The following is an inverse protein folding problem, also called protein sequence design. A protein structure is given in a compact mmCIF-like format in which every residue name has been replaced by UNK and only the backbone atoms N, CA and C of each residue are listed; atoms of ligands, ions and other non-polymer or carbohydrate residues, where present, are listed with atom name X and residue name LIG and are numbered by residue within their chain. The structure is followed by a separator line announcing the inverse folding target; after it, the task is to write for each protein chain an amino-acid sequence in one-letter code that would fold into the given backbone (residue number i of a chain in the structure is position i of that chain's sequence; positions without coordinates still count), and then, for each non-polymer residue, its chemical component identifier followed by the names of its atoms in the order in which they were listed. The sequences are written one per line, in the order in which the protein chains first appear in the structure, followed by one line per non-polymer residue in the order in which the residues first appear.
data_IF_322591181977
#
_entry.id   IF_322591181977
#
_cell.length_a   1.000
_cell.length_b   1.000
_cell.length_c   1.000
_cell.angle_alpha   90.00
_cell.angle_beta   90.00
_cell.angle_gamma   90.00
#
_symmetry.space_group_name_H-M   'P 1'
#
loop_
_entity.id
_entity.type
_entity.pdbx_description
1 polymer ?
#
# COMPACT_ATOMS: atom_id res chain seq x y z
N UNK A 1 3.78 26.76 -5.44
CA UNK A 1 3.46 25.48 -6.35
C UNK A 1 2.14 25.35 -6.02
N UNK A 2 1.14 25.52 -6.38
CA UNK A 2 -0.58 25.21 -6.50
C UNK A 2 -1.06 23.90 -6.06
N UNK A 3 -0.94 23.83 -5.11
CA UNK A 3 -1.85 22.47 -4.43
C UNK A 3 -3.07 22.24 -4.98
N UNK A 4 -3.54 23.30 -5.23
CA UNK A 4 -4.90 23.53 -5.31
C UNK A 4 -5.78 22.28 -6.65
N UNK A 5 -5.36 21.88 -7.80
CA UNK A 5 -5.53 20.79 -8.68
C UNK A 5 -5.55 19.34 -7.92
N UNK A 6 -4.27 18.59 -7.00
CA UNK A 6 -3.95 17.58 -6.22
C UNK A 6 -5.11 18.03 -5.36
N UNK A 7 -5.93 18.96 -4.12
CA UNK A 7 -6.99 18.75 -3.42
C UNK A 7 -8.19 18.48 -4.14
N UNK A 8 -8.24 19.25 -5.25
CA UNK A 8 -9.76 19.37 -5.75
C UNK A 8 -10.03 17.99 -6.65
N UNK A 9 -8.93 17.09 -7.20
CA UNK A 9 -9.35 15.66 -7.47
C UNK A 9 -9.29 14.94 -6.68
N UNK A 10 -8.85 15.35 -4.86
CA UNK A 10 -8.92 14.13 -4.11
C UNK A 10 -9.58 14.11 -3.51
N UNK A 11 -10.60 15.10 -3.28
CA UNK A 11 -12.26 15.50 -2.84
C UNK A 11 -13.16 14.80 -3.73
N UNK A 12 -13.01 15.35 -4.81
CA UNK A 12 -13.72 14.09 -5.57
C UNK A 12 -13.52 12.80 -5.81
N UNK A 13 -12.28 12.19 -5.71
CA UNK A 13 -12.03 10.88 -5.49
C UNK A 13 -12.50 10.02 -4.30
N UNK A 14 -12.17 10.80 -3.46
CA UNK A 14 -12.86 10.39 -1.97
C UNK A 14 -14.87 10.41 -1.53
N UNK A 15 -15.20 11.17 -2.99
CA UNK A 15 -16.78 11.58 -2.56
C UNK A 15 -17.49 9.78 -2.54
N UNK A 16 -18.53 9.73 -1.51
CA UNK A 16 -18.88 8.24 -2.03
C UNK A 16 -19.58 8.29 -3.07
N UNK A 17 -19.84 7.34 -3.94
CA UNK A 17 -20.45 7.05 -4.77
C UNK A 17 -21.95 6.35 -4.14
N UNK A 18 -23.24 7.32 -5.64
CA UNK A 18 -24.68 6.96 -5.64
C UNK A 18 -25.31 5.46 -4.92
N UNK A 19 -24.29 4.67 -5.90
CA UNK A 19 -25.13 3.07 -5.33
C UNK A 19 -24.88 2.49 -3.99
N UNK A 20 -24.16 2.98 -3.96
CA UNK A 20 -22.86 2.79 -2.10
C UNK A 20 -23.93 3.10 -1.47
N UNK A 21 -23.95 4.36 -1.24
CA UNK A 21 -24.71 5.74 -0.40
C UNK A 21 -26.23 5.52 -0.51
N UNK A 22 -26.95 4.57 -0.92
CA UNK A 22 -28.32 4.16 -1.13
C UNK A 22 -28.72 3.16 -0.28
N UNK A 23 -27.58 2.46 -0.06
CA UNK A 23 -27.36 1.08 1.11
C UNK A 23 -26.32 1.64 2.28
N UNK A 24 -26.45 2.92 2.53
CA UNK A 24 -25.84 3.14 3.72
C UNK A 24 -24.33 3.04 3.74
N UNK A 25 -23.47 2.54 2.47
CA UNK A 25 -21.85 2.66 2.72
C UNK A 25 -21.60 3.47 2.07
N UNK A 26 -20.01 4.20 3.15
CA UNK A 26 -19.33 5.31 2.21
C UNK A 26 -18.11 4.86 1.09
N UNK A 27 -18.48 3.96 0.03
CA UNK A 27 -17.23 3.83 -0.29
C UNK A 27 -17.46 4.60 -1.73
N UNK A 28 -15.91 4.93 -1.81
CA UNK A 28 -15.76 6.03 -2.79
C UNK A 28 -15.00 5.41 -4.45
N UNK A 29 -15.19 5.99 -5.37
CA UNK A 29 -14.73 5.58 -6.42
C UNK A 29 -13.10 5.39 -6.11
N UNK A 30 -12.15 6.30 -4.82
CA UNK A 30 -10.85 5.62 -4.66
C UNK A 30 -10.57 4.58 -4.19
N UNK A 31 -11.97 3.49 -3.58
CA UNK A 31 -11.84 2.68 -2.85
C UNK A 31 -12.08 1.84 -3.49
N UNK A 32 -12.91 1.70 -4.93
CA UNK A 32 -13.66 1.16 -6.12
C UNK A 32 -11.96 0.63 -6.78
N UNK A 33 -11.40 1.74 -7.16
CA UNK A 33 -10.15 1.74 -7.64
C UNK A 33 -9.07 1.05 -7.07
N UNK A 34 -8.79 1.35 -6.01
CA UNK A 34 -7.70 0.63 -5.06
C UNK A 34 -7.83 -0.46 -4.69
N UNK A 35 -9.09 -1.77 -4.72
CA UNK A 35 -9.45 -2.73 -4.93
C UNK A 35 -9.11 -3.40 -5.78
N UNK A 36 -9.79 -2.90 -7.03
CA UNK A 36 -9.67 -3.85 -8.24
C UNK A 36 -8.25 -3.42 -8.61
N UNK A 37 -7.15 -2.63 -8.48
CA UNK A 37 -6.15 -2.60 -8.32
C UNK A 37 -5.27 -3.48 -7.80
N UNK A 38 -5.53 -3.79 -6.66
CA UNK A 38 -4.76 -4.86 -5.97
C UNK A 38 -5.45 -6.18 -6.33
N UNK A 39 -6.42 -6.27 -6.54
CA UNK A 39 -6.48 -7.28 -6.61
C UNK A 39 -6.50 -8.04 -8.37
N UNK A 40 -6.19 -7.22 -9.27
CA UNK A 40 -5.59 -7.59 -10.43
C UNK A 40 -3.64 -8.17 -10.69
N UNK A 41 -3.53 -6.60 -9.42
CA UNK A 41 -1.74 -6.95 -9.00
C UNK A 41 -1.66 -8.55 -8.23
N UNK A 42 -2.81 -8.46 -7.77
CA UNK A 42 -2.71 -10.14 -6.95
C UNK A 42 -2.51 -11.17 -8.25
N UNK A 43 -3.49 -11.60 -8.89
CA UNK A 43 -3.72 -12.41 -10.27
C UNK A 43 -2.47 -12.01 -10.87
N UNK A 44 -2.41 -10.75 -11.23
CA UNK A 44 -1.03 -11.14 -12.15
C UNK A 44 0.46 -11.95 -11.56
N UNK A 45 0.71 -11.38 -9.90
CA UNK A 45 1.91 -12.00 -9.17
C UNK A 45 1.56 -13.79 -9.29
N UNK A 46 0.11 -14.03 -8.88
CA UNK A 46 -0.47 -15.27 -8.73
C UNK A 46 0.88 -15.91 -10.27
N UNK A 47 -0.03 -15.60 -11.45
CA UNK A 47 -0.15 -16.09 -13.02
C UNK A 47 1.61 -16.28 -13.17
N UNK A 48 2.10 -15.17 -12.67
CA UNK A 48 3.60 -14.93 -13.06
C UNK A 48 4.53 -16.35 -12.04
N UNK A 49 4.23 -16.58 -10.81
CA UNK A 49 4.84 -17.86 -9.71
C UNK A 49 4.63 -18.44 -10.82
N UNK A 50 3.02 -19.00 -10.83
CA UNK A 50 2.40 -19.67 -11.62
C UNK A 50 3.64 -20.77 -13.20
N UNK A 51 3.59 -19.60 -13.59
CA UNK A 51 4.46 -19.40 -15.15
C UNK A 51 5.80 -19.91 -15.29
N UNK A 52 6.23 -19.59 -13.78
CA UNK A 52 7.98 -19.56 -13.20
C UNK A 52 7.85 -20.78 -13.33
N UNK A 53 6.69 -21.12 -11.94
CA UNK A 53 7.24 -22.98 -11.64
C UNK A 53 6.38 -23.40 -12.55
N UNK A 54 5.89 -23.52 -13.70
CA UNK A 54 5.75 -24.43 -14.99
C UNK A 54 7.38 -24.41 -15.68
N UNK A 55 8.10 -23.23 -15.58
CA UNK A 55 9.63 -23.16 -16.54
C UNK A 55 10.54 -23.67 -15.77
N UNK A 56 10.44 -24.11 -14.45
CA UNK A 56 11.51 -24.24 -13.68
C UNK A 56 11.06 -26.00 -12.87
N UNK A 57 9.92 -26.34 -12.60
CA UNK A 57 9.82 -28.28 -12.60
C UNK A 57 9.65 -28.57 -14.22
N UNK A 58 11.08 -29.56 -14.17
CA UNK A 58 10.79 -30.23 -15.01
C UNK A 58 9.56 -31.36 -14.68
N UNK A 59 9.49 -32.49 -15.69
CA UNK A 59 8.39 -33.17 -15.58
C UNK A 59 7.77 -33.91 -14.28
N UNK A 60 8.82 -33.78 -13.43
CA UNK A 60 8.71 -34.72 -12.24
C UNK A 60 8.18 -33.59 -10.77
N UNK A 61 8.25 -32.35 -10.91
CA UNK A 61 7.56 -31.35 -10.37
C UNK A 61 6.01 -30.42 -10.32
N UNK A 62 5.34 -31.20 -11.46
CA UNK A 62 4.30 -30.66 -11.82
C UNK A 62 3.42 -31.13 -10.93
N UNK A 63 3.42 -32.38 -9.95
CA UNK A 63 2.76 -33.33 -9.06
C UNK A 63 2.87 -32.55 -8.06
N UNK A 64 3.13 -31.73 -7.63
CA UNK A 64 3.07 -30.43 -6.53
C UNK A 64 2.51 -28.73 -6.66
N UNK A 65 2.24 -29.13 -7.84
CA UNK A 65 1.06 -27.75 -8.06
C UNK A 65 -0.07 -27.84 -7.68
N UNK A 66 -0.92 -26.99 -6.64
CA UNK A 66 -2.19 -27.32 -5.99
C UNK A 66 -3.05 -26.94 -7.11
N UNK A 67 -4.37 -27.33 -6.89
CA UNK A 67 -5.69 -26.94 -7.56
C UNK A 67 -5.99 -25.55 -7.14
N UNK A 68 -6.19 -24.67 -8.32
CA UNK A 68 -6.41 -23.18 -8.01
C UNK A 68 -8.15 -23.06 -6.58
N UNK A 69 -7.28 -22.16 -5.89
CA UNK A 69 -8.51 -21.75 -4.61
C UNK A 69 -8.93 -20.69 -4.66
N UNK A 70 -9.96 -20.31 -4.65
CA UNK A 70 -10.59 -19.10 -4.33
C UNK A 70 -11.06 -18.73 -3.05
N UNK A 71 -10.70 -19.92 -2.26
CA UNK A 71 -10.84 -19.40 -0.94
C UNK A 71 -9.34 -18.71 -0.61
N UNK A 72 -8.23 -19.71 -1.09
CA UNK A 72 -7.20 -19.40 -0.72
C UNK A 72 -6.45 -17.75 -1.55
N UNK A 73 -7.06 -17.18 -2.31
CA UNK A 73 -7.00 -16.06 -3.09
C UNK A 73 -8.36 -15.08 -2.72
N UNK A 74 -9.20 -15.15 -1.59
CA UNK A 74 -9.96 -14.27 -0.97
C UNK A 74 -8.80 -13.96 0.64
N UNK A 75 -8.42 -15.09 1.01
CA UNK A 75 -7.75 -15.24 2.58
C UNK A 75 -6.18 -14.35 2.02
N UNK A 76 -5.71 -14.81 1.10
CA UNK A 76 -4.89 -13.91 0.89
C UNK A 76 -4.92 -12.31 0.83
N UNK A 77 -5.97 -12.13 -0.28
CA UNK A 77 -6.25 -10.63 -0.31
C UNK A 77 -6.45 -10.23 1.21
N UNK A 78 -7.60 -10.15 1.95
CA UNK A 78 -7.51 -9.89 3.18
C UNK A 78 -6.37 -9.76 4.16
N UNK A 79 -5.82 -11.04 4.13
CA UNK A 79 -4.74 -10.76 4.90
C UNK A 79 -3.51 -9.35 4.31
N UNK A 80 -3.50 -9.75 2.96
CA UNK A 80 -3.04 -8.29 2.78
C UNK A 80 -3.59 -6.69 3.00
N UNK A 81 -4.81 -6.97 3.31
CA UNK A 81 -5.77 -5.68 3.25
C UNK A 81 -5.25 -5.51 4.95
N UNK A 82 -5.74 -6.19 5.92
CA UNK A 82 -6.22 -6.46 6.77
C UNK A 82 -5.03 -6.88 8.56
N UNK A 83 -4.66 -7.79 7.40
CA UNK A 83 -3.22 -8.38 7.75
C UNK A 83 -2.46 -7.36 9.18
N UNK A 84 -2.16 -6.24 9.03
CA UNK A 84 -1.19 -5.05 9.89
C UNK A 84 -2.12 -4.78 10.42
N UNK A 85 -3.30 -4.51 10.48
CA UNK A 85 -4.04 -4.11 11.41
C UNK A 85 -4.60 -4.98 12.65
N UNK A 86 -5.06 -6.32 11.75
CA UNK A 86 -4.97 -7.53 13.01
C UNK A 86 -4.07 -7.75 13.82
N UNK A 87 -2.65 -6.85 13.85
CA UNK A 87 -1.40 -7.07 14.18
C UNK A 87 -1.70 -5.62 15.35
N UNK A 88 -1.84 -4.33 15.36
CA UNK A 88 -1.70 -3.24 15.67
C UNK A 88 -3.10 -2.95 16.41
N UNK A 89 -4.50 -3.19 15.69
CA UNK A 89 -5.59 -2.90 16.51
C UNK A 89 -5.59 -3.31 18.08
N UNK A 90 -5.22 -4.66 18.32
CA UNK A 90 -5.25 -5.26 19.96
C UNK A 90 -4.07 -4.86 20.29
N UNK A 91 -2.70 -4.48 19.90
CA UNK A 91 -1.47 -3.89 20.54
C UNK A 91 -2.02 -2.45 21.12
N UNK A 92 -3.03 -1.68 20.24
CA UNK A 92 -3.81 -0.51 20.87
C UNK A 92 -5.06 -0.36 21.43
N UNK A 93 -5.38 -1.72 21.70
CA UNK A 93 -6.82 -1.94 22.65
C UNK A 93 -8.25 -1.23 21.39
N UNK A 94 -7.46 -1.40 20.35
CA UNK A 94 -8.73 -1.18 19.16
C UNK A 94 -9.26 -2.33 18.42
N UNK A 95 -10.39 -2.54 18.27
CA UNK A 95 -11.02 -3.67 17.37
C UNK A 95 -10.60 -3.66 16.10
N UNK A 96 -9.62 -4.22 15.34
CA UNK A 96 -9.65 -3.84 13.79
C UNK A 96 -11.09 -3.91 13.04
N UNK A 97 -10.97 -3.64 11.95
CA UNK A 97 -12.01 -2.60 11.29
C UNK A 97 -12.78 -3.65 10.34
N UNK A 98 -12.34 -4.50 10.16
CA UNK A 98 -12.99 -5.77 9.84
C UNK A 98 -14.12 -6.50 10.41
N UNK A 99 -13.79 -6.73 11.78
CA UNK A 99 -14.53 -7.21 12.96
C UNK A 99 -15.96 -6.52 13.24
N UNK A 100 -15.81 -5.32 12.79
CA UNK A 100 -16.98 -4.55 13.14
C UNK A 100 -18.24 -4.56 11.89
N UNK A 101 -17.32 -4.23 10.74
CA UNK A 101 -18.15 -4.28 9.59
C UNK A 101 -17.48 -4.91 8.29
N UNK A 102 -18.41 -5.67 8.16
CA UNK A 102 -18.00 -6.59 6.60
C UNK A 102 -18.21 -5.91 5.13
N UNK A 103 -18.52 -4.57 5.48
CA UNK A 103 -18.40 -3.77 4.31
C UNK A 103 -17.59 -4.01 3.35
N UNK A 104 -16.20 -3.55 3.71
CA UNK A 104 -14.67 -4.07 3.36
C UNK A 104 -14.51 -5.12 2.72
N UNK A 105 -14.54 -6.36 3.61
CA UNK A 105 -13.94 -7.93 3.16
C UNK A 105 -14.97 -8.02 2.64
N UNK A 106 -16.12 -7.72 2.15
CA UNK A 106 -17.03 -8.28 1.29
C UNK A 106 -16.32 -7.11 -0.31
N UNK A 107 -16.67 -5.96 0.00
CA UNK A 107 -16.24 -5.47 -1.44
C UNK A 107 -14.87 -5.99 -1.78
N UNK A 108 -13.76 -6.75 -0.88
CA UNK A 108 -12.43 -7.26 -1.68
C UNK A 108 -12.56 -8.57 -2.16
N UNK A 109 -13.94 -9.33 -1.42
CA UNK A 109 -14.10 -10.77 -2.32
C UNK A 109 -15.01 -10.50 -3.64
N UNK A 110 -16.02 -9.74 -3.52
CA UNK A 110 -16.55 -9.32 -4.70
C UNK A 110 -15.68 -8.73 -5.78
N UNK A 111 -14.52 -7.74 -5.93
CA UNK A 111 -14.04 -7.75 -6.36
C UNK A 111 -12.71 -8.48 -6.66
N UNK A 112 -12.42 -9.32 -6.04
CA UNK A 112 -11.47 -10.07 -6.64
C UNK A 112 -12.29 -11.64 -7.19
N UNK A 113 -13.48 -11.53 -7.29
CA UNK A 113 -14.48 -12.88 -7.59
C UNK A 113 -14.17 -12.36 -9.23
N UNK A 114 -15.04 -10.83 -9.10
CA UNK A 114 -15.31 -10.27 -10.35
C UNK A 114 -13.41 -10.62 -11.14
N UNK A 115 -12.72 -10.08 -10.71
CA UNK A 115 -11.19 -10.02 -11.12
C UNK A 115 -10.76 -11.45 -11.64
N UNK A 116 -11.14 -12.78 -11.21
CA UNK A 116 -11.13 -13.88 -11.57
C UNK A 116 -11.90 -14.33 -12.64
N UNK A 117 -12.87 -13.55 -12.93
CA UNK A 117 -14.17 -13.73 -14.79
C UNK A 117 -13.34 -13.81 -15.35
N UNK A 118 -12.45 -11.94 -15.58
CA UNK A 118 -11.70 -11.45 -16.98
C UNK A 118 -11.05 -12.73 -17.48
N UNK A 119 -11.21 -13.04 -18.43
CA UNK A 119 -10.54 -14.26 -19.24
C UNK A 119 -8.80 -14.04 -19.63
N UNK A 120 -8.57 -12.24 -19.53
CA UNK A 120 -6.77 -12.12 -19.96
C UNK A 120 -6.74 -10.99 -19.14
N UNK A 121 -5.72 -11.13 -18.37
CA UNK A 121 -4.94 -9.95 -18.03
C UNK A 121 -4.19 -8.68 -18.70
N UNK A 122 -3.86 -7.77 -18.63
CA UNK A 122 -2.68 -7.15 -19.01
C UNK A 122 -1.13 -7.22 -18.86
N UNK A 123 -0.71 -7.66 -19.28
CA UNK A 123 0.55 -8.08 -18.81
C UNK A 123 1.26 -6.71 -17.77
N UNK A 124 2.20 -7.43 -17.26
CA UNK A 124 2.94 -6.39 -16.58
C UNK A 124 4.24 -5.69 -17.31
N UNK A 125 3.91 -4.82 -17.61
CA UNK A 125 4.77 -3.61 -18.20
C UNK A 125 5.00 -2.27 -17.86
N UNK A 126 6.11 -1.23 -18.09
CA UNK A 126 6.24 0.14 -17.71
C UNK A 126 4.77 1.19 -18.11
N UNK A 127 4.08 0.38 -19.29
CA UNK A 127 3.06 1.35 -19.82
C UNK A 127 1.85 0.91 -19.18
N UNK A 128 1.76 -0.20 -18.37
CA UNK A 128 0.74 -0.45 -17.56
C UNK A 128 0.78 -0.03 -15.90
N UNK A 129 2.40 -0.62 -15.67
CA UNK A 129 2.25 0.31 -14.03
C UNK A 129 2.73 1.39 -13.80
N UNK A 130 3.16 1.93 -15.11
CA UNK A 130 3.26 3.36 -14.33
C UNK A 130 2.30 4.52 -13.98
N UNK A 131 1.29 4.48 -14.68
CA UNK A 131 0.25 5.19 -14.83
C UNK A 131 -0.70 4.70 -12.71
N UNK A 132 -0.35 3.54 -12.98
CA UNK A 132 -0.95 2.78 -11.70
C UNK A 132 -0.11 3.17 -10.29
N UNK A 133 1.25 3.18 -10.48
CA UNK A 133 2.11 3.81 -9.78
C UNK A 133 1.86 5.07 -8.97
N UNK A 134 1.14 5.86 -9.91
CA UNK A 134 1.20 7.32 -9.26
C UNK A 134 -0.64 7.17 -8.35
N UNK A 135 -1.55 5.95 -9.23
CA UNK A 135 -2.96 5.89 -8.34
C UNK A 135 -2.34 5.28 -6.84
N UNK A 136 -1.37 4.30 -6.89
CA UNK A 136 -0.93 4.19 -5.57
C UNK A 136 -0.58 5.06 -4.24
N UNK A 137 -0.05 5.99 -4.75
CA UNK A 137 0.29 6.71 -4.38
C UNK A 137 -0.40 7.79 -3.61
N UNK A 138 -1.76 8.15 -4.34
CA UNK A 138 -2.74 8.65 -3.94
C UNK A 138 -3.39 7.85 -2.57
N UNK A 139 -4.03 6.44 -3.24
CA UNK A 139 -5.01 5.81 -2.22
C UNK A 139 -3.56 4.95 -1.24
N UNK A 140 -2.66 5.22 -1.09
CA UNK A 140 -1.74 4.54 -0.04
C UNK A 140 -1.46 6.19 0.42
N UNK A 141 -1.47 7.27 0.58
CA UNK A 141 -1.37 8.03 1.34
C UNK A 141 -2.35 8.88 2.18
N UNK A 142 -3.73 8.21 1.89
CA UNK A 142 -5.07 7.96 2.60
C UNK A 142 -4.90 7.23 3.53
N UNK A 143 -4.57 6.21 3.42
CA UNK A 143 -4.06 4.79 4.37
C UNK A 143 -3.36 6.04 5.63
N UNK A 144 -1.83 6.47 4.95
CA UNK A 144 -1.60 6.72 6.11
C UNK A 144 -1.15 8.48 6.65
N UNK A 145 -2.10 9.02 5.95
CA UNK A 145 -2.44 10.26 6.53
C UNK A 145 -3.52 10.38 7.21
N UNK A 146 -4.31 9.54 6.96
CA UNK A 146 -6.08 9.74 7.24
C UNK A 146 -6.30 8.69 8.30
N UNK A 147 -5.91 7.38 7.92
CA UNK A 147 -6.42 6.29 8.47
C UNK A 147 -5.75 5.46 9.79
N UNK A 148 -4.43 5.86 9.33
CA UNK A 148 -3.62 5.17 10.43
C UNK A 148 -3.10 6.61 11.81
N UNK A 149 -2.97 7.35 11.28
CA UNK A 149 -2.82 8.12 12.59
C UNK A 149 -4.02 8.61 13.48
N UNK A 150 -5.00 8.76 13.12
CA UNK A 150 -5.71 8.93 14.24
C UNK A 150 -6.02 7.83 15.29
N UNK A 151 -6.23 6.61 15.07
CA UNK A 151 -5.84 5.60 16.40
C UNK A 151 -5.24 6.18 17.35
N UNK A 152 -3.60 6.52 17.11
CA UNK A 152 -2.47 6.72 17.64
C UNK A 152 -3.04 7.81 18.24
N UNK A 153 -2.89 9.17 17.65
CA UNK A 153 -3.20 10.16 18.56
C UNK A 153 -4.39 10.30 18.79
N UNK A 154 -5.04 9.96 19.20
CA UNK A 154 -6.44 10.23 19.96
C UNK A 154 -6.31 9.03 20.82
N UNK A 155 -5.32 8.36 21.19
CA UNK A 155 -5.07 7.33 22.00
C UNK A 155 -5.81 7.71 23.73
N UNK A 156 -6.23 6.83 24.26
CA UNK A 156 -6.68 7.51 25.67
C UNK A 156 -5.10 7.42 26.60
N UNK A 157 -4.21 6.86 26.45
CA UNK A 157 -2.54 6.95 27.12
C UNK A 157 -2.18 7.81 26.42
N UNK A 158 -1.99 8.73 27.24
CA UNK A 158 -1.00 10.12 26.78
C UNK A 158 0.18 9.59 25.89
N UNK A 159 1.04 8.62 26.92
CA UNK A 159 1.82 7.89 26.41
C UNK A 159 2.18 7.37 24.74
N UNK A 160 1.46 6.59 24.45
CA UNK A 160 0.84 6.35 22.93
C UNK A 160 0.67 7.36 22.27
N UNK A 161 -0.26 8.54 22.67
CA UNK A 161 -0.48 9.84 21.42
C UNK A 161 0.22 10.48 21.30
N UNK A 162 1.01 10.75 22.20
CA UNK A 162 2.33 11.74 22.07
C UNK A 162 3.78 11.13 21.70
N UNK A 163 3.68 9.31 21.56
CA UNK A 163 4.91 8.77 21.44
C UNK A 163 5.18 8.81 19.43
N UNK A 164 6.28 9.50 18.95
CA UNK A 164 6.17 9.13 17.45
C UNK A 164 6.33 7.80 17.13
N UNK A 165 7.19 7.09 17.80
CA UNK A 165 7.01 5.61 17.80
C UNK A 165 6.35 4.80 17.40
N UNK A 166 5.17 5.01 18.08
CA UNK A 166 4.03 4.29 18.02
C UNK A 166 3.27 4.48 16.74
N UNK A 167 3.35 5.90 16.64
CA UNK A 167 2.88 6.24 15.03
C UNK A 167 3.78 5.35 14.20
N UNK A 168 4.75 5.72 13.63
CA UNK A 168 5.94 5.03 13.11
C UNK A 168 5.73 3.88 12.88
N UNK A 169 5.86 2.93 13.86
CA UNK A 169 5.81 1.52 13.72
C UNK A 169 4.28 1.29 13.05
N UNK A 170 3.29 2.09 14.09
CA UNK A 170 1.81 1.88 13.45
C UNK A 170 1.80 1.33 12.15
N UNK A 171 2.20 2.71 11.17
CA UNK A 171 2.35 3.00 10.10
C UNK A 171 2.66 1.95 9.39
N UNK A 172 4.24 1.61 9.59
CA UNK A 172 5.07 0.56 9.03
C UNK A 172 4.13 -0.92 9.06
N UNK A 173 3.38 -1.32 10.13
CA UNK A 173 3.09 -2.86 10.51
C UNK A 173 1.55 -2.51 9.64
N UNK A 174 0.69 -1.93 9.72
CA UNK A 174 -0.15 -1.31 9.18
C UNK A 174 -0.32 -2.11 7.77
N UNK A 175 0.70 -1.38 6.96
CA UNK A 175 0.69 -1.44 5.72
C UNK A 175 1.28 -2.03 4.72
N UNK A 176 2.58 -2.52 5.72
CA UNK A 176 3.33 -4.10 5.23
C UNK A 176 2.99 -5.01 5.87
N UNK A 177 2.75 -5.73 7.11
CA UNK A 177 1.89 -6.60 7.62
C UNK A 177 1.45 -7.83 7.17
N UNK A 178 0.79 -7.56 6.46
CA UNK A 178 0.01 -8.08 5.64
C UNK A 178 0.51 -9.33 4.50
N UNK A 179 1.71 -7.99 3.50
CA UNK A 179 2.02 -8.87 2.60
C UNK A 179 3.33 -9.45 3.73
N UNK A 180 3.97 -9.55 4.66
CA UNK A 180 4.98 -10.35 5.72
C UNK A 180 3.98 -11.62 5.61
N UNK A 181 2.79 -11.68 6.40
CA UNK A 181 1.89 -13.04 6.10
C UNK A 181 1.91 -13.89 5.41
N UNK A 182 1.46 -12.72 4.38
CA UNK A 182 1.34 -13.02 2.98
C UNK A 182 2.35 -14.17 2.44
N UNK A 183 3.50 -13.27 2.08
CA UNK A 183 4.56 -13.96 1.91
C UNK A 183 5.13 -15.26 2.80
N UNK A 184 5.04 -14.67 4.19
CA UNK A 184 5.72 -15.98 5.42
C UNK A 184 4.92 -17.26 5.14
N UNK A 185 3.66 -17.47 4.65
CA UNK A 185 2.95 -18.37 4.70
C UNK A 185 2.66 -18.72 3.27
N UNK A 186 3.45 -18.10 2.50
CA UNK A 186 3.72 -18.55 0.89
C UNK A 186 2.13 -18.83 0.24
N UNK A 187 0.99 -17.63 0.45
CA UNK A 187 -0.17 -17.58 0.38
C UNK A 187 -0.36 -17.43 -1.76
N UNK A 188 0.77 -16.76 -2.05
CA UNK A 188 0.82 -16.69 -3.31
C UNK A 188 1.48 -17.49 -4.12
N UNK A 189 1.96 -18.53 -3.86
CA UNK A 189 2.79 -19.72 -4.86
C UNK A 189 1.84 -20.87 -4.67
N UNK A 190 1.69 -21.29 -5.98
CA UNK A 190 0.94 -22.40 -6.51
C UNK A 190 1.39 -23.47 -6.12
N UNK A 191 2.04 -23.74 -5.14
CA UNK A 191 2.20 -25.03 -4.11
C UNK A 191 1.25 -25.15 -2.69
N UNK A 192 1.33 -26.43 -2.01
CA UNK A 192 0.89 -26.00 -0.96
C UNK A 192 2.00 -25.11 0.15
N UNK A 193 0.94 -24.53 1.35
CA UNK A 193 1.40 -23.61 1.72
C UNK A 193 2.02 -23.96 2.63
N UNK A 194 4.08 -23.64 2.63
CA UNK A 194 5.23 -23.36 3.60
C UNK A 194 5.67 -22.43 4.20
N UNK A 195 6.21 -22.63 5.48
CA UNK A 195 6.85 -21.41 5.97
C UNK A 195 7.49 -20.99 5.32
N UNK A 196 8.11 -19.91 4.84
CA UNK A 196 8.90 -19.22 4.19
C UNK A 196 9.69 -17.54 5.02
N UNK A 197 10.81 -17.33 4.46
CA UNK A 197 10.99 -16.25 5.31
C UNK A 197 10.61 -15.31 3.75
N UNK A 198 9.84 -14.15 4.30
CA UNK A 198 9.64 -12.88 3.38
C UNK A 198 10.45 -12.71 2.80
N UNK A 199 10.64 -12.07 1.91
CA UNK A 199 11.27 -11.46 0.94
C UNK A 199 12.00 -9.92 1.35
N UNK A 200 10.94 -9.75 2.32
CA UNK A 200 11.64 -8.42 3.35
C UNK A 200 12.66 -8.54 4.20
N UNK A 201 12.42 -9.65 5.10
CA UNK A 201 13.21 -10.12 5.92
C UNK A 201 14.72 -10.55 5.53
N UNK A 202 14.78 -10.64 4.05
CA UNK A 202 15.88 -11.40 3.55
C UNK A 202 17.03 -10.26 3.26
N UNK A 203 18.17 -10.44 3.28
CA UNK A 203 19.24 -9.36 2.49
C UNK A 203 19.07 -8.32 1.99
N UNK A 204 19.05 -7.15 2.01
CA UNK A 204 18.39 -5.90 1.78
C UNK A 204 16.82 -5.96 0.92
N UNK A 205 16.27 -6.65 1.62
CA UNK A 205 14.65 -6.82 1.90
C UNK A 205 14.13 -5.19 1.97
N UNK A 206 14.65 -4.78 3.42
CA UNK A 206 14.66 -3.78 4.08
C UNK A 206 14.55 -2.60 3.07
N UNK A 207 15.53 -2.99 2.08
CA UNK A 207 15.72 -1.49 1.14
C UNK A 207 14.17 -0.88 0.23
N UNK A 208 13.20 -2.51 0.08
CA UNK A 208 12.22 -2.18 -0.83
C UNK A 208 11.54 -0.32 -0.17
N UNK A 209 11.01 0.13 -1.47
CA UNK A 209 10.24 1.39 -1.34
C UNK A 209 8.91 1.44 -0.07
N UNK A 210 8.53 0.14 -0.59
CA UNK A 210 7.64 -0.13 0.25
C UNK A 210 7.40 -0.27 1.59
N UNK A 211 8.50 -0.86 2.08
CA UNK A 211 8.59 -0.86 3.72
C UNK A 211 8.75 0.47 4.38
N UNK A 212 9.98 1.37 3.79
CA UNK A 212 10.24 2.38 4.57
C UNK A 212 9.21 3.73 4.39
N UNK A 213 8.60 3.75 2.80
CA UNK A 213 8.16 4.61 2.67
C UNK A 213 6.19 5.08 3.40
N UNK A 214 6.41 3.94 4.25
CA UNK A 214 5.01 3.90 5.74
C UNK A 214 5.43 5.23 6.35
N UNK A 215 6.46 4.65 7.30
CA UNK A 215 6.96 5.74 8.23
C UNK A 215 7.60 6.97 7.51
N UNK A 216 8.01 7.03 6.44
CA UNK A 216 8.35 8.45 5.90
C UNK A 216 7.38 9.32 5.83
N UNK A 217 6.50 8.53 5.03
CA UNK A 217 5.07 9.44 4.91
C UNK A 217 4.25 9.99 5.81
N UNK A 218 4.44 8.78 6.74
CA UNK A 218 3.77 9.07 8.47
C UNK A 218 4.15 10.25 8.47
N UNK A 219 5.37 10.16 9.17
CA UNK A 219 6.35 11.24 9.72
C UNK A 219 6.10 12.35 9.25
N UNK A 220 6.41 12.49 7.53
CA UNK A 220 6.29 13.68 6.92
C UNK A 220 4.54 14.41 7.51
N UNK A 221 3.73 13.73 7.04
CA UNK A 221 2.58 14.14 7.46
C UNK A 221 2.40 14.65 8.95
N UNK A 222 2.88 13.82 10.00
CA UNK A 222 2.90 14.08 11.52
C UNK A 222 3.85 15.56 11.52
N UNK A 223 4.83 15.66 11.08
CA UNK A 223 6.00 16.65 10.66
C UNK A 223 5.36 18.32 10.19
N UNK A 224 4.50 17.90 9.26
CA UNK A 224 3.88 18.92 8.83
C UNK A 224 2.41 19.60 9.12
N UNK A 225 1.43 18.86 9.47
CA UNK A 225 0.35 18.68 10.49
C UNK A 225 0.63 18.93 12.08
N UNK A 226 1.98 18.36 12.75
CA UNK A 226 1.92 19.01 13.95
C UNK A 226 0.89 17.86 15.08
N UNK A 227 0.87 17.02 14.37
CA UNK A 227 0.07 15.63 14.75
C UNK A 227 0.40 15.37 15.95
N UNK A 228 1.82 15.59 16.48
CA UNK A 228 2.20 15.14 17.78
C UNK A 228 3.31 15.87 18.25
N UNK A 229 3.39 16.43 19.48
CA UNK A 229 3.91 17.53 20.00
C UNK A 229 5.72 17.53 19.76
N UNK A 230 6.52 16.63 19.53
CA UNK A 230 7.26 16.15 19.23
C UNK A 230 7.78 16.11 17.91
N UNK A 231 6.62 16.75 17.25
CA UNK A 231 6.51 16.77 15.59
C UNK A 231 6.56 18.04 15.02
N UNK A 232 6.04 19.09 16.08
CA UNK A 232 6.34 20.31 16.02
C UNK A 232 7.48 21.13 16.05
N UNK A 233 8.03 20.53 17.93
CA UNK A 233 9.45 21.29 18.23
C UNK A 233 10.15 20.58 16.81
N UNK A 234 10.20 19.64 15.95
CA UNK A 234 11.55 18.79 15.12
C UNK A 234 10.70 19.82 13.62
N UNK A 235 9.87 19.95 13.61
CA UNK A 235 9.65 21.19 12.38
C UNK A 235 10.28 22.59 12.40
N UNK A 236 10.27 22.67 13.72
CA UNK A 236 11.17 24.14 13.97
C UNK A 236 12.47 23.76 14.03
N UNK A 237 12.89 22.81 13.93
CA UNK A 237 14.54 22.44 14.17
C UNK A 237 14.84 22.32 13.11
N UNK A 238 14.26 21.80 11.88
CA UNK A 238 14.27 21.62 10.15
C UNK A 238 14.10 23.19 9.89
N UNK A 239 13.72 23.98 9.96
CA UNK A 239 12.90 25.24 9.59
C UNK A 239 14.59 25.90 10.21
N UNK A 240 14.24 25.95 11.05
CA UNK A 240 15.77 26.91 11.46
C UNK A 240 17.08 26.11 10.75
N UNK A 241 17.27 25.10 11.08
CA UNK A 241 18.39 24.43 10.09
C UNK A 241 18.72 24.96 8.86
N UNK A 242 17.38 25.14 7.99
CA UNK A 242 17.33 25.41 6.56
C UNK A 242 17.44 27.06 6.45
N UNK A 243 17.36 27.76 7.27
CA UNK A 243 17.83 29.18 7.22
C UNK A 243 16.52 29.55 7.20
N UNK A 244 15.53 29.28 7.95
CA UNK A 244 14.14 29.94 8.35
C UNK A 244 14.29 30.98 9.53
N UNK A 245 13.61 31.99 9.97
CA UNK A 245 13.81 33.13 10.53
C UNK A 245 13.70 33.11 12.38
N UNK A 246 14.36 31.47 12.86
CA UNK A 246 13.73 31.08 13.92
C UNK A 246 11.82 31.75 14.55
N UNK A 247 10.96 32.03 13.48
CA UNK A 247 10.00 31.92 14.01
C UNK A 247 8.98 30.74 14.11
N UNK A 248 8.16 30.31 15.08
CA UNK A 248 7.34 29.13 15.15
C UNK A 248 7.08 28.93 13.67
N UNK A 249 7.38 27.76 13.05
CA UNK A 249 6.87 27.08 12.01
C UNK A 249 5.31 26.83 12.80
N UNK A 250 3.84 27.52 11.87
CA UNK A 250 2.72 26.80 11.83
C UNK A 250 2.35 25.88 11.04
N UNK A 251 1.28 24.79 11.67
CA UNK A 251 0.79 23.45 11.03
C UNK A 251 0.73 24.11 10.34
N UNK A 252 0.58 23.03 8.42
CA UNK A 252 0.18 22.97 7.39
C UNK A 252 -1.41 22.55 7.98
N UNK A 253 -2.21 22.92 6.83
CA UNK A 253 -3.79 22.09 7.13
C UNK A 253 -3.44 20.75 6.36
N UNK A 254 -4.20 19.66 7.08
CA UNK A 254 -4.57 18.30 6.59
C UNK A 254 -4.69 18.02 5.22
N UNK A 255 -5.18 18.90 4.46
CA UNK A 255 -5.82 18.65 2.87
C UNK A 255 -4.54 18.95 2.13
N UNK A 256 -3.81 20.01 2.67
CA UNK A 256 -2.27 20.26 2.22
C UNK A 256 -1.62 19.80 2.09
N UNK A 257 -1.52 18.83 3.05
CA UNK A 257 -0.28 17.86 3.72
C UNK A 257 -0.37 16.59 3.40
N UNK A 258 -1.63 16.52 2.91
CA UNK A 258 -1.64 14.78 2.03
C UNK A 258 -1.69 14.93 0.94
N UNK A 259 -2.08 15.94 0.54
CA UNK A 259 -1.90 16.13 -0.84
C UNK A 259 -0.40 16.09 -1.45
N UNK A 260 0.56 16.91 -0.66
CA UNK A 260 1.92 16.97 -0.71
C UNK A 260 2.39 15.58 -0.46
N UNK A 261 2.14 14.52 0.41
CA UNK A 261 2.48 13.17 0.97
C UNK A 261 2.11 12.18 -0.32
N UNK A 262 1.18 12.27 -1.08
CA UNK A 262 0.33 11.70 -2.50
C UNK A 262 1.21 12.15 -3.57
N UNK A 263 1.73 13.24 -3.47
CA UNK A 263 2.80 13.68 -4.65
C UNK A 263 3.81 13.08 -4.58
N UNK A 264 4.72 12.93 -3.41
CA UNK A 264 5.81 12.05 -2.82
C UNK A 264 6.06 11.38 -3.22
N UNK A 265 4.68 10.23 -2.34
CA UNK A 265 4.19 8.72 -2.61
C UNK A 265 4.13 8.64 -4.32
N UNK A 266 3.35 9.26 -4.98
CA UNK A 266 3.35 8.75 -6.78
C UNK A 266 4.67 9.00 -7.16
N UNK A 267 5.81 9.99 -6.93
CA UNK A 267 7.03 10.05 -7.78
C UNK A 267 7.75 8.78 -6.90
N UNK A 268 8.37 8.73 -5.54
CA UNK A 268 8.76 7.34 -5.11
C UNK A 268 8.35 6.12 -6.06
N UNK A 269 6.71 5.40 -6.34
CA UNK A 269 6.29 4.44 -7.01
C UNK A 269 6.27 4.76 -8.12
N UNK A 270 6.63 5.81 -8.85
CA UNK A 270 7.01 6.19 -10.04
C UNK A 270 8.16 5.57 -10.36
N UNK A 271 8.89 6.05 -9.64
CA UNK A 271 10.65 5.97 -9.63
C UNK A 271 11.24 4.58 -9.78
N UNK A 272 10.54 3.54 -8.49
CA UNK A 272 10.72 2.33 -8.17
C UNK A 272 9.82 1.57 -9.44
N UNK A 273 9.05 1.84 -10.31
CA UNK A 273 8.40 1.12 -11.53
C UNK A 273 9.32 1.40 -12.82
N UNK A 274 9.59 2.86 -12.76
CA UNK A 274 10.54 3.12 -13.84
C UNK A 274 12.11 2.18 -13.49
N UNK A 275 12.59 1.53 -12.33
CA UNK A 275 13.83 1.38 -11.88
C UNK A 275 13.64 -0.24 -12.18
N UNK A 276 12.09 -0.70 -11.76
CA UNK A 276 11.66 -2.62 -11.94
C UNK A 276 11.54 -2.86 -13.49
N UNK A 277 10.86 -1.70 -14.36
CA UNK A 277 10.25 -2.19 -15.82
C UNK A 277 11.38 -1.71 -17.06
N UNK A 278 11.81 -0.29 -16.53
CA UNK A 278 12.64 0.29 -17.51
C UNK A 278 14.10 -0.35 -17.56
N UNK A 279 14.51 -0.79 -17.20
CA UNK A 279 15.53 -2.02 -17.52
C UNK A 279 15.67 -3.00 -18.12
N UNK A 280 14.23 -3.79 -17.84
CA UNK A 280 14.04 -4.87 -18.76
C UNK A 280 13.66 -4.06 -20.40
N UNK A 281 13.21 -3.23 -20.34
CA UNK A 281 13.21 -2.47 -21.99
C UNK A 281 14.54 -2.10 -22.40
N UNK A 282 15.16 -1.94 -21.62
CA UNK A 282 17.04 -1.45 -22.10
C UNK A 282 17.23 -2.70 -22.32
N UNK A 283 17.17 -3.55 -21.76
CA UNK A 283 17.46 -5.36 -22.30
C UNK A 283 17.29 -5.48 -23.84
N UNK A 284 16.09 -5.50 -23.31
CA UNK A 284 14.88 -6.17 -24.55
C UNK A 284 15.24 -5.12 -25.61
N UNK A 285 15.55 -4.07 -25.99
CA UNK A 285 16.04 -3.33 -27.02
C UNK A 285 17.52 -3.68 -27.46
N UNK A 286 18.57 -3.62 -26.42
CA UNK A 286 19.96 -4.07 -26.56
C UNK A 286 19.95 -5.54 -27.41
N UNK A 287 18.79 -6.53 -26.70
CA UNK A 287 18.98 -7.84 -27.43
C UNK A 287 18.61 -7.64 -29.07
N UNK A 288 17.17 -6.93 -29.18
CA UNK A 288 16.75 -6.58 -30.71
C UNK A 288 17.92 -6.24 -31.56
N UNK A 289 19.16 -5.31 -31.05
CA UNK A 289 20.05 -4.29 -31.82
C UNK A 289 20.78 -5.34 -32.14
N UNK A 290 21.09 -6.39 -31.29
CA UNK A 290 22.37 -7.59 -31.75
C UNK A 290 22.51 -8.63 -32.91
N UNK A 291 20.65 -8.49 -32.92
CA UNK A 291 20.16 -9.83 -33.81
C UNK A 291 19.78 -9.13 -35.25
N UNK A 292 20.18 -7.85 -35.08
CA UNK A 292 20.49 -7.37 -36.95
C UNK A 292 21.91 -6.91 -37.13
#
# INVERSE_FOLDING_TARGET
MSLQPFISLYRYAVEPIAPFTWFGTKVSSLDLVAVFRLCIALRQMRENLYAKNLRTAGENRLAFVDERSFVRDACALLTIVFGGEAIIGPLLGILPSFMFSGVSPGLYIAAQAIVEYIPVLPSVSLGTELPLSIVDGFTRAMLLCSLIPPPVITHTSPIVASSPWALLLSSLVITNGGFFITNMFSFLEPTPLTLTTPDELKPYGWTTTDIWSAPLITGLYALLTHAQPFWAEFHTVISTALGGTGGKVGPMDPESARALCALILAVLFSTRTAKNFGLIWKKSVTEKIKIQ
#
